data_IF_221781714282
#
_entry.id   IF_221781714282
#
_cell.length_a   1.000
_cell.length_b   1.000
_cell.length_c   1.000
_cell.angle_alpha   90.00
_cell.angle_beta   90.00
_cell.angle_gamma   90.00
#
_symmetry.space_group_name_H-M   'P 1'
#
loop_
_entity.id
_entity.type
_entity.pdbx_description
1 polymer ?
#
# COMPACT_ATOMS: atom_id res chain seq x y z
N UNK A 1 -3.22 6.49 -3.47
CA UNK A 1 -3.86 5.29 -3.20
C UNK A 1 -2.82 4.56 -2.48
N UNK A 2 -2.74 3.99 -1.31
CA UNK A 2 -1.51 3.67 -0.11
C UNK A 2 -1.51 2.01 -0.58
N UNK A 3 -0.75 1.34 -0.08
CA UNK A 3 -0.29 0.23 -0.07
C UNK A 3 -1.40 -0.66 1.61
N UNK A 4 -2.35 0.10 2.21
CA UNK A 4 -3.09 -0.22 2.69
C UNK A 4 -4.40 -0.41 2.41
N UNK A 5 -4.86 0.80 2.09
CA UNK A 5 -6.22 0.64 1.08
C UNK A 5 -6.16 -0.30 0.06
N UNK A 6 -5.08 -0.58 -0.76
CA UNK A 6 -4.94 -1.40 -1.93
C UNK A 6 -5.39 -2.85 -1.12
N UNK A 7 -4.22 -3.14 0.06
CA UNK A 7 -4.17 -4.39 0.78
C UNK A 7 -5.42 -5.08 0.95
N UNK A 8 -6.65 -4.30 1.64
CA UNK A 8 -8.19 -4.01 1.87
C UNK A 8 -8.86 -4.70 0.86
N UNK A 9 -8.68 -3.49 0.05
CA UNK A 9 -9.84 -4.38 -1.18
C UNK A 9 -9.15 -5.56 -1.98
N UNK A 10 -8.18 -5.88 -1.98
CA UNK A 10 -7.87 -7.29 -2.76
C UNK A 10 -8.32 -8.56 -1.37
N UNK A 11 -8.07 -7.87 -0.41
CA UNK A 11 -8.49 -8.67 0.76
C UNK A 11 -9.78 -9.49 0.64
N UNK A 12 -10.85 -8.22 0.75
CA UNK A 12 -12.06 -7.79 0.12
C UNK A 12 -12.27 -8.82 -1.24
N UNK A 13 -11.97 -8.94 -2.36
CA UNK A 13 -12.09 -9.26 -3.46
C UNK A 13 -11.77 -10.85 -3.16
N UNK A 14 -11.03 -11.40 -2.88
CA UNK A 14 -10.74 -12.73 -2.18
C UNK A 14 -11.34 -13.41 -1.46
N UNK A 15 -11.85 -12.84 -0.72
CA UNK A 15 -12.93 -13.43 0.27
C UNK A 15 -13.93 -13.50 -0.50
N UNK A 16 -14.51 -12.62 -1.16
CA UNK A 16 -15.69 -12.43 -2.02
C UNK A 16 -15.66 -13.60 -2.81
N UNK A 17 -14.40 -14.06 -3.81
CA UNK A 17 -14.00 -15.00 -4.58
C UNK A 17 -14.10 -16.66 -4.02
N UNK A 18 -13.99 -16.78 -2.15
CA UNK A 18 -13.60 -18.11 -1.83
C UNK A 18 -12.30 -18.26 -2.07
N UNK A 19 -11.38 -17.27 -2.15
CA UNK A 19 -10.14 -17.42 -2.25
C UNK A 19 -9.07 -17.03 -1.13
N UNK A 20 -9.43 -17.68 -0.35
CA UNK A 20 -8.70 -17.10 1.33
C UNK A 20 -7.18 -17.72 1.34
N UNK A 21 -7.02 -18.37 0.56
CA UNK A 21 -5.62 -19.12 0.30
C UNK A 21 -4.49 -17.98 -0.40
N UNK A 22 -5.10 -16.59 -1.09
CA UNK A 22 -4.54 -15.67 -1.18
C UNK A 22 -3.91 -14.57 -0.47
N UNK A 23 -4.87 -14.51 0.92
CA UNK A 23 -4.51 -13.76 2.04
C UNK A 23 -3.39 -13.53 2.68
N UNK A 24 -2.51 -14.64 2.92
CA UNK A 24 -1.49 -14.29 3.18
C UNK A 24 -0.25 -13.98 2.25
N UNK A 25 -0.39 -14.37 0.80
CA UNK A 25 0.41 -13.94 -0.49
C UNK A 25 0.23 -12.54 -0.31
N UNK A 26 -0.90 -11.72 -0.48
CA UNK A 26 -1.73 -10.75 -0.30
C UNK A 26 -0.79 -9.22 0.63
N UNK A 27 -0.76 -10.13 1.83
CA UNK A 27 -0.07 -9.68 3.04
C UNK A 27 1.38 -9.55 2.94
N UNK A 28 2.30 -10.62 2.29
CA UNK A 28 3.66 -10.85 1.89
C UNK A 28 3.69 -9.51 0.94
N UNK A 29 2.93 -9.62 -0.49
CA UNK A 29 3.44 -8.99 -1.33
C UNK A 29 3.46 -7.73 -1.02
N UNK A 30 2.21 -6.88 0.15
CA UNK A 30 2.05 -5.33 1.00
C UNK A 30 3.48 -5.29 1.60
N UNK A 31 3.68 -6.44 2.37
CA UNK A 31 5.16 -6.34 3.62
C UNK A 31 5.97 -5.88 2.38
N UNK A 32 6.24 -6.60 1.63
CA UNK A 32 7.46 -6.55 0.39
C UNK A 32 7.75 -4.97 -0.64
N UNK A 33 6.54 -4.36 -0.52
CA UNK A 33 6.29 -3.75 -1.30
C UNK A 33 6.25 -2.57 -0.41
N UNK A 34 5.87 -2.24 0.77
CA UNK A 34 6.18 -1.20 1.87
C UNK A 34 7.72 -1.45 1.79
N UNK A 35 8.45 -1.88 2.26
CA UNK A 35 9.68 -1.70 2.42
C UNK A 35 10.65 -1.66 0.89
N UNK A 36 10.13 -1.75 0.20
CA UNK A 36 10.39 -1.46 -1.46
C UNK A 36 10.50 0.11 -1.97
N UNK A 37 9.22 0.79 -1.10
CA UNK A 37 8.84 2.09 -1.42
C UNK A 37 9.44 3.20 -0.21
N UNK A 38 9.44 2.39 1.01
CA UNK A 38 10.48 3.30 1.94
C UNK A 38 11.78 3.50 2.16
N UNK A 39 12.42 2.62 1.00
CA UNK A 39 14.12 2.05 0.77
C UNK A 39 14.57 3.49 1.01
N UNK A 40 15.48 3.88 1.74
CA UNK A 40 16.53 4.69 1.63
C UNK A 40 17.60 5.16 0.55
N UNK A 41 17.09 4.35 -0.71
CA UNK A 41 18.12 4.36 -1.90
C UNK A 41 16.64 4.98 -2.73
N UNK A 42 15.39 4.67 -2.49
CA UNK A 42 14.54 5.66 -3.44
C UNK A 42 14.23 6.79 -2.98
N UNK A 43 13.42 7.70 -4.21
CA UNK A 43 12.37 8.65 -3.24
C UNK A 43 11.11 8.09 -3.21
N UNK A 44 10.55 8.31 -1.54
CA UNK A 44 9.74 7.55 -0.63
C UNK A 44 8.76 8.08 -1.57
N UNK A 45 8.03 6.69 -1.77
CA UNK A 45 6.75 6.47 -3.09
C UNK A 45 5.46 5.89 -1.89
N UNK A 46 5.69 6.19 -0.41
CA UNK A 46 4.56 5.74 0.47
C UNK A 46 3.40 6.41 0.50
N UNK A 47 2.98 7.51 -0.63
CA UNK A 47 2.09 8.19 -0.57
C UNK A 47 1.64 8.78 0.18
N UNK A 48 2.29 8.60 1.26
CA UNK A 48 1.28 9.93 2.23
C UNK A 48 2.02 11.34 2.45
N UNK A 49 2.68 11.69 0.95
CA UNK A 49 3.07 13.41 0.70
C UNK A 49 1.91 14.14 0.38
N UNK A 50 0.63 13.69 -0.25
CA UNK A 50 -0.32 14.39 -1.01
C UNK A 50 -0.87 15.24 -0.01
N UNK A 51 -1.05 14.88 1.26
CA UNK A 51 -1.89 15.79 2.66
C UNK A 51 -1.38 16.62 3.02
N UNK A 52 -0.01 16.77 3.00
CA UNK A 52 0.65 17.99 3.50
C UNK A 52 1.41 19.32 3.13
N UNK A 53 0.94 18.96 1.24
CA UNK A 53 0.87 20.17 0.62
C UNK A 53 -0.28 21.36 0.46
N UNK A 54 -0.52 21.59 1.49
CA UNK A 54 -1.91 22.85 1.47
C UNK A 54 -0.55 24.11 1.53
N UNK A 55 -1.49 24.90 0.90
CA UNK A 55 -0.96 25.78 0.05
C UNK A 55 -0.62 27.57 0.80
N UNK A 56 0.57 27.14 1.71
CA UNK A 56 1.29 28.37 1.96
C UNK A 56 2.88 28.17 2.08
N UNK A 57 3.36 27.93 0.74
CA UNK A 57 4.95 28.27 -0.11
C UNK A 57 4.40 29.47 -0.95
N UNK A 58 4.21 30.30 -0.26
CA UNK A 58 4.39 32.15 -1.40
C UNK A 58 4.75 33.21 0.42
#
# INVERSE_FOLDING_TARGET
MTITVWLENAVQDAERRGLSALRPLLETLARSTSALRTGDWNFDASGELDELKGPDAR
#
